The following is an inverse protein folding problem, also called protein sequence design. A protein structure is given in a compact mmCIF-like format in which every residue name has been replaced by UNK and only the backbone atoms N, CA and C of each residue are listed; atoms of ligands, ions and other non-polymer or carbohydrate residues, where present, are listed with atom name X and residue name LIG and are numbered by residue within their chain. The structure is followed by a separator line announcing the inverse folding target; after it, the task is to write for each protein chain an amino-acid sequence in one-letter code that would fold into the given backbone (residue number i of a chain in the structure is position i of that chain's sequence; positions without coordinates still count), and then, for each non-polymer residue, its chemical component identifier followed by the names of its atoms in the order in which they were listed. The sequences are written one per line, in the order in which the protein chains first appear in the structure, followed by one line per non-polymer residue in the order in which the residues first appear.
data_IF_195891745380
#
_entry.id   IF_195891745380
#
_cell.length_a   1.000
_cell.length_b   1.000
_cell.length_c   1.000
_cell.angle_alpha   90.00
_cell.angle_beta   90.00
_cell.angle_gamma   90.00
#
_symmetry.space_group_name_H-M   'P 1'
#
loop_
_entity.id
_entity.type
_entity.pdbx_description
1 polymer ?
#
# COMPACT_ATOMS: atom_id res chain seq x y z
N UNK A 1 -2.99 4.00 1.19
CA UNK A 1 -2.00 3.52 2.07
C UNK A 1 -2.56 2.70 2.92
N UNK A 2 -1.91 1.80 4.17
CA UNK A 2 -2.71 0.78 4.58
C UNK A 2 -2.12 0.93 6.09
N UNK A 3 -2.69 0.98 6.92
CA UNK A 3 -2.61 0.57 8.21
C UNK A 3 -2.55 -0.65 8.86
N UNK A 4 -2.51 -1.48 9.93
CA UNK A 4 -2.76 -2.89 9.82
C UNK A 4 -3.75 -3.08 11.71
N UNK A 5 -4.52 -3.75 11.60
CA UNK A 5 -5.05 -3.94 12.36
C UNK A 5 -4.97 -5.27 13.05
N UNK A 6 -4.73 -6.27 14.58
CA UNK A 6 -4.78 -7.24 14.69
C UNK A 6 -6.03 -8.41 14.54
N UNK A 7 -6.28 -8.91 14.45
CA UNK A 7 -7.24 -10.17 14.30
C UNK A 7 -8.13 -10.14 15.04
N UNK A 8 -7.77 -10.36 16.31
CA UNK A 8 -8.11 -10.36 17.65
C UNK A 8 -9.33 -8.97 17.50
N UNK A 9 -9.25 -8.03 17.32
CA UNK A 9 -9.72 -6.49 17.34
C UNK A 9 -11.48 -6.69 16.93
N UNK A 10 -11.22 -7.66 15.32
CA UNK A 10 -12.14 -7.81 15.05
C UNK A 10 -12.79 -9.29 15.64
N UNK A 11 -12.39 -9.90 16.01
CA UNK A 11 -13.29 -11.40 16.53
C UNK A 11 -13.92 -11.18 17.65
N UNK A 12 -13.08 -9.66 18.70
CA UNK A 12 -14.19 -8.90 19.72
C UNK A 12 -14.93 -7.76 19.21
N UNK A 13 -14.78 -7.15 18.19
CA UNK A 13 -15.47 -6.31 17.91
C UNK A 13 -15.92 -6.26 16.44
N UNK A 14 -16.53 -7.19 15.86
CA UNK A 14 -17.04 -7.22 14.53
C UNK A 14 -17.45 -5.78 13.52
N UNK A 15 -18.28 -5.71 14.48
CA UNK A 15 -18.44 -3.94 14.15
C UNK A 15 -17.06 -2.81 13.22
N UNK A 16 -16.27 -3.79 13.98
CA UNK A 16 -14.98 -2.26 14.01
C UNK A 16 -14.35 -2.67 12.23
N UNK A 17 -15.44 -3.65 11.55
CA UNK A 17 -14.70 -4.56 10.41
C UNK A 17 -15.61 -3.39 9.28
N UNK A 18 -17.20 -3.24 9.64
CA UNK A 18 -18.20 -2.12 9.09
C UNK A 18 -17.37 -0.83 8.75
N UNK A 19 -16.82 -0.40 9.83
CA UNK A 19 -16.20 1.15 9.61
C UNK A 19 -15.45 1.30 8.47
N UNK A 20 -15.62 2.37 7.48
CA UNK A 20 -14.24 2.87 6.64
C UNK A 20 -13.10 3.14 7.54
N UNK A 21 -12.26 2.90 7.12
CA UNK A 21 -10.83 3.45 8.52
C UNK A 21 -10.95 5.30 8.18
N UNK A 22 -10.62 5.32 9.75
CA UNK A 22 -11.26 6.74 10.03
C UNK A 22 -9.51 7.84 9.03
N UNK A 23 -9.50 7.48 8.63
CA UNK A 23 -7.64 8.14 8.10
C UNK A 23 -7.90 8.70 6.67
N UNK A 24 -9.07 9.08 5.94
CA UNK A 24 -9.35 9.50 5.10
C UNK A 24 -9.28 8.60 3.79
N UNK A 25 -9.47 9.40 2.65
CA UNK A 25 -9.86 9.16 1.39
C UNK A 25 -7.92 7.94 1.13
N UNK A 26 -8.68 6.92 -0.04
CA UNK A 26 -6.97 6.11 -0.53
C UNK A 26 -6.22 5.54 0.83
N UNK A 27 -7.13 5.22 2.00
CA UNK A 27 -6.59 4.27 3.04
C UNK A 27 -7.36 3.11 3.20
N UNK A 28 -6.65 2.07 3.99
CA UNK A 28 -7.21 0.66 4.17
C UNK A 28 -6.94 -0.11 4.87
N UNK A 29 -7.16 -1.28 5.50
CA UNK A 29 -6.59 -2.27 6.29
C UNK A 29 -6.09 -3.07 6.33
N UNK A 30 -5.19 -3.70 6.42
CA UNK A 30 -4.28 -5.11 6.26
C UNK A 30 -4.68 -5.55 7.95
N UNK A 31 -5.26 -6.66 7.83
CA UNK A 31 -5.20 -7.56 8.89
C UNK A 31 -4.30 -8.27 9.01
N UNK A 32 -3.38 -8.36 10.34
CA UNK A 32 -2.49 -8.74 10.88
C UNK A 32 -2.91 -10.02 12.05
N UNK A 33 -1.66 -11.07 12.50
CA UNK A 33 -1.85 -11.58 13.24
C UNK A 33 -0.97 -11.22 14.32
N UNK A 34 -1.81 -11.14 15.82
CA UNK A 34 -1.24 -10.23 17.15
C UNK A 34 -0.04 -11.41 17.69
N UNK A 35 0.59 -10.99 18.22
CA UNK A 35 1.62 -11.72 19.40
C UNK A 35 0.82 -13.23 20.19
N UNK A 36 -0.42 -12.85 20.48
CA UNK A 36 -1.60 -13.61 21.39
C UNK A 36 -2.08 -14.18 20.69
N UNK A 37 -2.05 -14.31 19.20
CA UNK A 37 -3.19 -15.33 18.20
C UNK A 37 -2.13 -16.99 18.03
N UNK A 38 -2.54 -17.65 19.14
CA UNK A 38 -1.90 -18.84 19.42
C UNK A 38 -2.41 -20.42 18.27
N UNK A 39 -3.31 -19.26 16.97
CA UNK A 39 -3.65 -20.62 16.54
C UNK A 39 -2.73 -20.99 15.15
N UNK A 40 -2.73 -22.16 15.04
CA UNK A 40 -1.74 -22.99 14.37
C UNK A 40 -2.16 -22.61 13.11
N UNK A 41 -0.94 -22.58 11.97
CA UNK A 41 -0.63 -22.16 10.49
C UNK A 41 -1.66 -23.00 9.69
N UNK A 42 -1.83 -24.89 9.89
CA UNK A 42 -2.32 -25.77 9.27
C UNK A 42 -3.75 -25.76 8.94
N UNK A 43 -4.61 -24.95 9.44
CA UNK A 43 -5.69 -24.85 9.57
C UNK A 43 -6.53 -24.00 8.68
N UNK A 44 -7.62 -24.35 8.01
CA UNK A 44 -8.30 -23.89 6.63
C UNK A 44 -8.89 -22.47 6.99
N UNK A 45 -8.33 -21.65 7.36
CA UNK A 45 -8.24 -20.26 8.32
C UNK A 45 -7.89 -19.22 7.80
N UNK A 46 -8.87 -17.96 7.34
CA UNK A 46 -9.18 -17.23 6.41
C UNK A 46 -10.19 -16.49 6.62
N UNK A 47 -9.97 -15.34 6.76
CA UNK A 47 -11.21 -14.23 6.82
C UNK A 47 -11.81 -14.74 8.37
N UNK A 48 -11.34 -14.23 9.11
CA UNK A 48 -11.68 -14.87 10.50
C UNK A 48 -12.22 -15.45 11.23
N UNK A 49 -12.48 -16.94 10.39
CA UNK A 49 -12.82 -18.34 11.21
C UNK A 49 -12.28 -19.05 11.89
N UNK A 50 -10.71 -18.68 11.76
CA UNK A 50 -9.89 -19.35 12.74
C UNK A 50 -8.06 -19.16 13.15
N UNK A 51 -8.14 -17.53 13.68
CA UNK A 51 -6.78 -17.57 14.21
C UNK A 51 -5.62 -17.37 12.51
N UNK A 52 -5.80 -17.23 11.73
CA UNK A 52 -5.21 -17.07 10.06
C UNK A 52 -5.09 -15.52 9.75
N UNK A 53 -4.30 -15.11 9.55
CA UNK A 53 -4.03 -13.32 9.15
C UNK A 53 -4.49 -13.56 7.10
N UNK A 54 -5.28 -12.24 7.09
CA UNK A 54 -6.00 -12.65 5.93
C UNK A 54 -4.63 -11.94 4.73
N UNK A 55 -3.46 -11.16 4.97
CA UNK A 55 -2.75 -10.46 4.34
C UNK A 55 -1.23 -10.91 4.15
N UNK A 56 -1.14 -12.39 3.89
CA UNK A 56 0.18 -13.26 3.14
C UNK A 56 -0.68 -13.85 1.96
N UNK A 57 0.77 -14.78 1.58
CA UNK A 57 0.50 -15.69 0.55
C UNK A 57 -0.25 -17.03 0.62
N UNK A 58 -1.54 -16.69 0.25
CA UNK A 58 -2.18 -18.02 0.26
C UNK A 58 -2.68 -19.16 -0.41
N UNK A 59 -3.01 -20.09 -0.76
CA UNK A 59 -3.17 -21.14 -1.42
C UNK A 59 -4.88 -21.12 -1.58
N UNK A 60 -5.05 -21.30 -2.92
CA UNK A 60 -6.61 -21.12 -2.92
C UNK A 60 -7.02 -22.45 -3.16
N UNK A 61 -7.46 -23.38 -2.89
CA UNK A 61 -7.48 -24.59 -3.73
C UNK A 61 -8.88 -25.58 -3.50
N UNK A 62 -9.13 -26.00 -5.11
CA UNK A 62 -10.01 -26.64 -5.31
C UNK A 62 -9.91 -28.38 -6.10
N UNK A 63 -10.89 -29.29 -5.35
CA UNK A 63 -10.46 -30.26 -6.04
C UNK A 63 -11.84 -31.08 -6.75
N UNK A 64 -11.64 -31.52 -7.63
CA UNK A 64 -12.96 -31.92 -8.45
C UNK A 64 -12.77 -33.55 -8.45
N UNK A 65 -13.83 -34.44 -8.52
CA UNK A 65 -13.78 -35.60 -8.51
C UNK A 65 -14.21 -36.61 -9.33
N UNK A 66 -13.84 -37.08 -9.78
CA UNK A 66 -14.07 -37.79 -11.22
C UNK A 66 -14.27 -39.23 -11.17
N UNK A 67 -15.43 -39.64 -10.00
CA UNK A 67 -15.35 -40.99 -10.22
C UNK A 67 -14.02 -41.58 -9.08
N UNK A 68 -13.08 -42.55 -9.61
CA UNK A 68 -12.17 -43.15 -9.15
C UNK A 68 -10.49 -41.66 -8.91
N UNK A 69 -10.82 -41.14 -10.39
CA UNK A 69 -10.09 -39.93 -10.00
C UNK A 69 -10.51 -38.54 -9.73
N UNK A 70 -9.40 -37.55 -9.19
CA UNK A 70 -9.70 -36.03 -8.70
C UNK A 70 -8.17 -35.51 -9.60
N UNK A 71 -8.80 -34.64 -9.23
CA UNK A 71 -8.16 -32.96 -10.01
C UNK A 71 -8.15 -31.69 -8.98
N UNK A 72 -6.66 -31.47 -8.69
CA UNK A 72 -6.98 -30.71 -7.67
C UNK A 72 -6.39 -29.26 -8.41
N UNK A 73 -7.12 -28.54 -8.27
CA UNK A 73 -6.56 -26.58 -8.76
C UNK A 73 -6.22 -26.30 -7.86
N UNK A 74 -4.77 -25.06 -7.69
CA UNK A 74 -4.35 -24.43 -6.92
C UNK A 74 -4.14 -23.16 -7.15
N UNK A 75 -4.67 -21.67 -6.69
CA UNK A 75 -3.98 -20.38 -6.94
C UNK A 75 -3.22 -20.22 -5.86
N UNK A 76 -2.07 -20.02 -5.61
CA UNK A 76 -1.05 -19.45 -4.72
C UNK A 76 -1.35 -17.41 -4.96
N UNK A 77 -2.03 -16.95 -4.17
CA UNK A 77 -2.15 -15.22 -4.34
C UNK A 77 -2.33 -14.82 -2.59
N UNK A 78 -2.00 -13.40 -3.02
CA UNK A 78 -2.40 -12.56 -2.32
C UNK A 78 -3.43 -11.39 -1.80
N UNK A 79 -4.31 -11.46 -1.53
CA UNK A 79 -5.94 -10.78 -1.58
C UNK A 79 -5.54 -9.55 -1.06
N UNK A 80 -5.34 -8.29 -1.80
CA UNK A 80 -4.84 -7.26 -1.31
C UNK A 80 -6.30 -6.63 -1.03
N UNK A 81 -6.87 -6.10 0.19
CA UNK A 81 -8.12 -5.24 0.14
C UNK A 81 -8.43 -3.95 -0.62
N UNK A 82 -9.55 -3.66 -1.30
CA UNK A 82 -9.77 -2.70 -2.12
C UNK A 82 -9.87 -1.57 -0.97
N UNK A 83 -9.04 -0.17 -0.91
CA UNK A 83 -9.07 0.72 -0.21
C UNK A 83 -10.24 1.41 -0.09
N UNK A 84 -10.71 2.54 0.74
CA UNK A 84 -11.66 3.30 0.49
C UNK A 84 -13.00 2.27 1.03
N UNK A 85 -12.93 0.87 1.18
CA UNK A 85 -14.08 -0.22 1.40
C UNK A 85 -13.77 -0.55 3.23
N UNK A 86 -14.86 -0.94 3.59
CA UNK A 86 -14.70 -1.16 5.17
C UNK A 86 -14.23 -2.86 4.98
N UNK A 87 -13.56 -3.47 5.74
CA UNK A 87 -13.31 -4.86 5.61
C UNK A 87 -14.40 -5.59 5.45
N UNK A 88 -15.65 -5.27 6.21
CA UNK A 88 -16.46 -6.25 5.74
C UNK A 88 -17.24 -6.44 4.40
N UNK A 89 -16.83 -5.43 3.21
CA UNK A 89 -17.17 -5.61 1.96
C UNK A 89 -16.60 -6.72 1.47
N UNK A 90 -15.39 -7.10 1.91
CA UNK A 90 -15.00 -8.34 1.65
C UNK A 90 -14.19 -8.27 -0.12
N UNK A 91 -14.19 -6.92 -0.64
CA UNK A 91 -13.53 -6.61 -1.87
C UNK A 91 -11.73 -6.86 -1.82
N UNK A 92 -11.74 -7.86 -2.57
CA UNK A 92 -9.89 -7.66 -3.15
C UNK A 92 -9.27 -7.54 -4.57
N UNK A 93 -8.20 -6.82 -4.65
CA UNK A 93 -7.21 -7.64 -5.38
C UNK A 93 -6.70 -8.95 -5.29
N UNK A 94 -6.91 -9.79 -6.07
CA UNK A 94 -6.07 -11.20 -5.81
C UNK A 94 -5.19 -11.29 -7.00
N UNK A 95 -3.85 -10.65 -6.32
CA UNK A 95 -2.53 -11.03 -6.64
C UNK A 95 -1.95 -12.39 -6.79
N UNK A 96 -1.12 -12.54 -8.00
CA UNK A 96 -0.66 -13.85 -8.13
C UNK A 96 0.65 -13.85 -7.44
N UNK A 97 1.01 -14.50 -6.57
CA UNK A 97 1.95 -14.38 -5.97
C UNK A 97 3.29 -15.62 -6.21
N UNK A 98 2.86 -16.99 -7.25
CA UNK A 98 3.76 -17.39 -7.71
C UNK A 98 3.82 -17.56 -9.02
N UNK A 99 4.89 -18.56 -9.70
CA UNK A 99 4.91 -18.68 -11.35
C UNK A 99 5.11 -17.94 -12.80
N UNK A 100 4.61 -17.82 -13.03
CA UNK A 100 5.06 -17.09 -14.67
C UNK A 100 4.10 -15.51 -14.42
N UNK A 101 3.05 -15.53 -13.96
CA UNK A 101 2.08 -14.37 -13.76
C UNK A 101 2.61 -13.28 -12.48
N UNK A 102 2.93 -14.32 -11.90
CA UNK A 102 3.75 -13.71 -10.43
C UNK A 102 3.81 -11.95 -10.48
N UNK A 103 3.04 -11.10 -9.79
CA UNK A 103 2.74 -9.84 -9.44
C UNK A 103 1.84 -9.26 -10.35
N UNK A 104 0.90 -10.19 -11.08
CA UNK A 104 -0.42 -9.66 -11.68
C UNK A 104 -1.62 -9.79 -11.41
N UNK A 105 -2.66 -9.16 -11.71
CA UNK A 105 -3.87 -9.31 -10.64
C UNK A 105 -4.53 -10.15 -11.57
N UNK A 106 -5.30 -11.03 -10.69
CA UNK A 106 -6.11 -12.03 -11.91
C UNK A 106 -7.34 -11.10 -12.20
N UNK A 107 -8.19 -10.91 -13.39
CA UNK A 107 -9.24 -9.96 -14.01
C UNK A 107 -10.59 -11.17 -13.89
N UNK A 108 -11.59 -10.64 -13.72
CA UNK A 108 -13.12 -10.77 -14.30
C UNK A 108 -13.07 -11.35 -15.55
N UNK A 109 -13.18 -12.46 -16.44
CA UNK A 109 -13.85 -12.36 -17.29
C UNK A 109 -15.19 -11.58 -17.55
N UNK A 110 -15.47 -10.86 -19.29
CA UNK A 110 -16.98 -10.57 -19.17
C UNK A 110 -17.74 -11.28 -20.19
N UNK A 111 -18.78 -10.76 -20.42
CA UNK A 111 -19.83 -11.66 -21.27
C UNK A 111 -19.48 -11.69 -22.93
N UNK A 112 -18.54 -10.53 -23.14
CA UNK A 112 -18.15 -10.35 -24.29
C UNK A 112 -16.57 -11.59 -24.46
N UNK A 113 -16.19 -12.09 -23.75
CA UNK A 113 -15.04 -13.11 -23.72
C UNK A 113 -15.43 -14.45 -23.91
N UNK A 114 -17.15 -14.60 -23.64
CA UNK A 114 -17.54 -15.88 -23.42
C UNK A 114 -17.76 -16.91 -24.94
N UNK A 115 -16.97 -17.73 -25.28
CA UNK A 115 -16.15 -18.30 -26.96
C UNK A 115 -17.92 -19.33 -26.72
N UNK A 116 -18.32 -19.70 -27.77
CA UNK A 116 -19.56 -20.96 -28.22
C UNK A 116 -18.96 -22.25 -27.79
N UNK A 117 -19.27 -23.24 -27.09
CA UNK A 117 -19.20 -24.58 -26.80
C UNK A 117 -20.06 -25.27 -26.84
N UNK A 118 -20.17 -26.15 -27.86
CA UNK A 118 -21.23 -27.84 -27.94
C UNK A 118 -22.62 -27.57 -26.90
N UNK A 119 -23.39 -26.93 -27.82
CA UNK A 119 -24.69 -26.10 -27.43
C UNK A 119 -24.88 -24.86 -26.51
N UNK A 120 -24.05 -24.52 -25.67
CA UNK A 120 -23.66 -23.53 -24.76
C UNK A 120 -22.67 -22.29 -24.61
N UNK A 121 -23.01 -21.44 -24.08
CA UNK A 121 -21.66 -20.60 -24.39
C UNK A 121 -21.07 -20.93 -22.94
N UNK A 122 -19.37 -20.71 -23.15
CA UNK A 122 -18.66 -21.22 -22.09
C UNK A 122 -17.72 -19.97 -21.57
N UNK A 123 -17.44 -19.65 -20.12
CA UNK A 123 -16.65 -18.30 -20.22
C UNK A 123 -15.12 -18.84 -20.24
N UNK A 124 -14.29 -18.16 -21.20
CA UNK A 124 -12.99 -18.19 -21.21
C UNK A 124 -12.92 -17.45 -20.32
N UNK A 125 -11.87 -17.79 -19.21
CA UNK A 125 -10.92 -17.05 -18.45
C UNK A 125 -9.74 -15.80 -19.03
N UNK A 126 -10.13 -14.98 -19.07
CA UNK A 126 -9.09 -14.01 -19.08
C UNK A 126 -7.68 -13.97 -18.23
N UNK A 127 -6.82 -13.69 -18.88
CA UNK A 127 -5.36 -13.85 -18.66
C UNK A 127 -5.50 -13.01 -17.32
N UNK A 128 -4.40 -13.00 -16.76
CA UNK A 128 -3.47 -12.05 -15.72
C UNK A 128 -3.40 -10.52 -15.92
N UNK A 129 -3.37 -9.65 -15.49
CA UNK A 129 -2.80 -8.18 -16.20
C UNK A 129 -2.21 -7.53 -15.55
N UNK A 130 -1.69 -6.65 -15.78
CA UNK A 130 -0.76 -5.47 -14.62
C UNK A 130 -1.99 -5.09 -13.91
N UNK A 131 -1.89 -4.61 -12.75
CA UNK A 131 -3.01 -3.79 -11.40
C UNK A 131 -2.91 -2.25 -12.76
N UNK A 132 -4.09 -2.29 -12.58
CA UNK A 132 -4.95 -1.56 -12.93
C UNK A 132 -6.31 -0.06 -12.37
N UNK A 133 -6.37 0.82 -11.26
CA UNK A 133 -6.81 1.12 -10.06
C UNK A 133 -8.24 1.02 -10.99
N UNK A 134 -8.23 1.12 -12.22
CA UNK A 134 -9.61 2.07 -12.94
C UNK A 134 -10.34 1.00 -13.10
N UNK A 135 -9.72 -0.46 -13.36
CA UNK A 135 -10.37 -1.64 -14.07
C UNK A 135 -11.09 -2.46 -12.73
N UNK A 136 -11.78 -2.25 -13.05
CA UNK A 136 -13.28 -3.16 -12.09
C UNK A 136 -13.32 -4.29 -12.01
N UNK A 137 -12.58 -4.93 -13.37
CA UNK A 137 -12.96 -6.46 -13.29
C UNK A 137 -11.52 -6.67 -12.55
N UNK A 138 -10.58 -6.50 -12.51
CA UNK A 138 -9.47 -6.59 -11.18
C UNK A 138 -10.00 -7.02 -9.98
N UNK A 139 -11.46 -6.34 -9.36
CA UNK A 139 -11.98 -6.44 -7.84
C UNK A 139 -12.77 -7.46 -8.10
N UNK A 140 -12.44 -8.41 -6.90
CA UNK A 140 -13.47 -9.39 -6.33
C UNK A 140 -13.81 -9.30 -4.61
N UNK A 141 -15.16 -9.65 -4.74
CA UNK A 141 -15.94 -10.10 -3.68
C UNK A 141 -15.63 -11.37 -2.91
N UNK A 142 -14.97 -11.78 -2.09
CA UNK A 142 -15.00 -13.29 -1.30
C UNK A 142 -16.00 -13.52 -0.29
N UNK A 143 -17.05 -14.48 -0.72
CA UNK A 143 -17.96 -14.78 0.10
C UNK A 143 -18.07 -15.82 0.58
N UNK A 144 -18.15 -15.88 1.94
CA UNK A 144 -18.02 -17.36 3.13
C UNK A 144 -19.61 -18.19 2.77
N UNK A 145 -19.31 -19.25 2.16
CA UNK A 145 -20.61 -19.73 2.23
C UNK A 145 -20.74 -21.11 3.52
N UNK A 146 -19.81 -21.27 3.73
CA UNK A 146 -19.83 -22.33 5.35
C UNK A 146 -18.45 -22.17 5.84
N UNK A 147 -17.93 -22.53 6.96
CA UNK A 147 -17.04 -22.09 7.91
C UNK A 147 -15.84 -23.28 6.85
N UNK A 148 -14.55 -22.17 6.55
CA UNK A 148 -13.43 -22.63 6.09
C UNK A 148 -13.99 -22.64 4.22
N UNK A 149 -15.12 -22.57 4.01
CA UNK A 149 -15.34 -22.48 2.55
C UNK A 149 -15.84 -21.83 1.80
N UNK A 150 -15.50 -21.14 0.74
CA UNK A 150 -15.82 -19.92 -0.11
C UNK A 150 -16.41 -19.88 -1.49
N UNK A 151 -16.59 -19.24 -1.93
CA UNK A 151 -16.65 -18.84 -3.00
C UNK A 151 -16.29 -16.85 -3.60
N UNK A 152 -15.79 -16.74 -4.73
CA UNK A 152 -15.52 -15.52 -5.07
C UNK A 152 -17.48 -14.50 -6.21
N UNK A 153 -17.54 -13.54 -5.85
CA UNK A 153 -18.10 -12.57 -6.99
C UNK A 153 -17.37 -11.70 -7.60
N UNK A 154 -17.26 -11.30 -9.06
CA UNK A 154 -17.25 -10.26 -9.58
C UNK A 154 -17.73 -8.78 -8.17
N UNK A 155 -16.98 -7.89 -8.57
CA UNK A 155 -17.41 -6.71 -8.24
C UNK A 155 -18.26 -5.96 -9.40
N UNK A 156 -17.61 -6.25 -11.19
CA UNK A 156 -17.89 -5.54 -12.25
C UNK A 156 -19.73 -6.17 -12.48
N UNK A 157 -20.72 -5.59 -12.78
CA UNK A 157 -21.55 -6.42 -12.86
C UNK A 157 -22.02 -7.26 -13.68
N UNK A 158 -21.48 -7.33 -15.06
CA UNK A 158 -21.45 -8.21 -15.77
C UNK A 158 -20.12 -9.35 -15.72
N UNK A 159 -19.25 -9.16 -14.61
CA UNK A 159 -17.92 -10.21 -14.48
C UNK A 159 -18.38 -11.21 -14.34
N UNK A 160 -17.50 -12.05 -14.33
CA UNK A 160 -17.72 -13.92 -13.78
C UNK A 160 -16.05 -14.06 -13.57
N UNK A 161 -15.79 -14.06 -12.24
CA UNK A 161 -14.09 -14.44 -11.54
C UNK A 161 -13.46 -15.65 -12.39
N UNK A 162 -12.57 -15.51 -12.21
CA UNK A 162 -11.54 -16.64 -12.76
C UNK A 162 -12.18 -18.02 -12.39
N UNK A 163 -11.84 -19.50 -13.15
CA UNK A 163 -12.77 -20.58 -12.50
C UNK A 163 -12.71 -21.12 -11.68
N UNK A 164 -11.07 -20.76 -10.88
CA UNK A 164 -10.76 -21.11 -9.68
C UNK A 164 -12.13 -21.00 -8.47
N UNK A 165 -12.32 -19.58 -8.71
CA UNK A 165 -12.99 -18.17 -7.87
C UNK A 165 -14.32 -18.51 -7.48
N UNK A 166 -14.85 -18.95 -8.76
CA UNK A 166 -16.43 -18.76 -9.45
C UNK A 166 -16.65 -20.27 -8.72
N UNK A 167 -15.93 -21.55 -8.38
CA UNK A 167 -16.26 -22.38 -8.08
C UNK A 167 -16.66 -22.42 -6.42
N UNK A 168 -17.58 -23.10 -6.22
CA UNK A 168 -18.70 -22.94 -4.58
C UNK A 168 -17.10 -24.01 -4.38
N UNK A 169 -17.30 -23.44 -3.12
CA UNK A 169 -16.41 -24.38 -1.52
C UNK A 169 -14.97 -24.53 -1.89
N UNK A 170 -14.90 -23.76 -2.57
CA UNK A 170 -12.92 -23.81 -2.59
C UNK A 170 -12.31 -23.45 -1.27
N UNK A 171 -11.52 -24.50 -0.64
CA UNK A 171 -10.72 -23.68 0.50
C UNK A 171 -9.37 -22.92 0.33
N UNK A 172 -9.04 -22.14 1.34
CA UNK A 172 -7.75 -21.53 1.28
C UNK A 172 -6.61 -22.37 2.75
N UNK A 173 -5.88 -21.92 2.33
CA UNK A 173 -4.51 -22.18 2.89
C UNK A 173 -3.59 -21.49 3.42
N UNK A 174 -2.73 -21.03 4.29
CA UNK A 174 -1.89 -20.08 4.53
C UNK A 174 -0.61 -20.95 4.65
N UNK A 175 0.24 -20.12 3.54
CA UNK A 175 1.74 -21.15 3.15
C UNK A 175 2.33 -20.36 4.48
N UNK A 176 2.92 -21.49 4.94
CA UNK A 176 4.12 -21.59 5.52
C UNK A 176 5.25 -20.50 5.20
N UNK A 177 5.61 -19.80 6.32
CA UNK A 177 6.56 -18.60 6.36
C UNK A 177 7.75 -19.27 5.62
N UNK A 178 8.12 -18.99 4.37
CA UNK A 178 9.61 -18.62 3.79
C UNK A 178 9.93 -17.72 4.20
N UNK A 179 11.66 -17.68 3.74
CA UNK A 179 12.44 -16.21 4.13
C UNK A 179 11.83 -15.16 3.35
N UNK A 180 11.30 -15.18 2.44
CA UNK A 180 10.12 -13.79 1.68
C UNK A 180 9.03 -13.50 2.25
N UNK A 181 8.68 -14.04 3.14
CA UNK A 181 7.46 -13.81 4.18
C UNK A 181 7.20 -12.36 4.71
N UNK A 182 6.10 -12.06 3.90
CA UNK A 182 5.05 -10.58 4.42
C UNK A 182 5.17 -10.73 5.72
N UNK A 183 6.29 -10.53 6.27
CA UNK A 183 6.61 -9.80 8.06
C UNK A 183 5.96 -8.14 8.01
N UNK A 184 4.84 -8.13 7.84
CA UNK A 184 3.93 -6.80 7.73
C UNK A 184 4.09 -6.97 9.45
N UNK A 185 4.70 -6.07 9.93
CA UNK A 185 4.92 -6.01 11.26
C UNK A 185 3.79 -4.44 11.29
N UNK A 186 3.44 -4.44 12.84
CA UNK A 186 2.58 -3.32 13.54
C UNK A 186 2.50 -2.01 12.37
N UNK A 187 1.87 -1.58 12.62
CA UNK A 187 1.85 0.32 11.49
C UNK A 187 0.43 0.35 11.90
N UNK A 188 0.17 1.11 13.48
CA UNK A 188 -0.72 1.86 13.64
C UNK A 188 -1.39 2.66 12.44
N UNK A 189 -0.83 3.34 11.65
CA UNK A 189 -0.84 5.03 10.79
C UNK A 189 -0.79 5.91 11.83
N UNK A 190 -1.16 7.13 11.26
CA UNK A 190 -0.88 8.66 11.74
C UNK A 190 -1.05 8.36 13.74
N UNK A 191 0.70 8.61 14.68
CA UNK A 191 0.22 8.94 15.59
C UNK A 191 -0.19 10.48 15.82
N UNK A 192 -1.44 10.58 15.66
CA UNK A 192 -1.91 12.42 16.16
C UNK A 192 -1.08 12.83 17.20
N UNK A 193 -0.69 11.85 18.67
CA UNK A 193 -0.79 12.73 19.74
C UNK A 193 1.36 12.92 19.56
N UNK A 194 1.67 11.64 18.89
CA UNK A 194 3.33 11.96 18.90
C UNK A 194 3.57 13.04 17.71
N UNK A 195 2.59 13.14 16.43
CA UNK A 195 3.15 14.55 15.66
C UNK A 195 2.66 15.75 16.22
N UNK A 196 1.91 15.71 17.11
CA UNK A 196 2.08 17.07 17.90
C UNK A 196 2.85 17.34 19.00
N UNK A 197 3.46 16.64 19.86
CA UNK A 197 4.07 16.24 21.03
C UNK A 197 5.49 16.64 20.18
N UNK A 198 6.29 16.17 18.68
CA UNK A 198 7.02 16.28 18.11
C UNK A 198 7.50 17.81 17.69
N UNK A 199 6.35 18.46 17.69
CA UNK A 199 6.20 20.13 17.49
C UNK A 199 5.95 20.69 18.46
N UNK A 200 6.19 20.12 19.96
CA UNK A 200 5.92 21.19 21.05
C UNK A 200 8.00 21.42 21.46
N UNK A 201 8.25 22.16 22.13
CA UNK A 201 9.39 22.21 22.00
C UNK A 201 10.97 21.45 22.78
N UNK A 202 12.02 21.75 22.79
CA UNK A 202 12.72 21.06 23.30
C UNK A 202 13.11 21.01 24.51
N UNK A 203 12.51 21.83 25.25
CA UNK A 203 12.22 21.49 26.59
C UNK A 203 11.46 20.49 27.39
N UNK A 204 10.23 19.88 26.61
CA UNK A 204 9.48 18.90 27.19
C UNK A 204 9.91 17.28 26.64
N UNK A 205 11.14 17.71 25.58
CA UNK A 205 11.66 16.21 25.17
C UNK A 205 12.14 15.27 26.42
N UNK A 206 12.95 15.77 27.11
CA UNK A 206 13.30 15.42 28.55
C UNK A 206 12.97 14.32 29.41
N UNK A 207 11.57 14.20 29.15
CA UNK A 207 10.94 13.37 30.21
C UNK A 207 10.29 11.60 29.43
N UNK A 208 10.86 11.54 28.20
CA UNK A 208 10.58 10.31 27.50
C UNK A 208 11.69 10.08 26.78
N UNK A 209 12.32 8.53 26.54
CA UNK A 209 13.23 8.14 25.74
C UNK A 209 12.49 8.63 24.45
N UNK A 210 13.21 9.13 23.52
CA UNK A 210 12.89 9.43 21.89
C UNK A 210 12.60 8.25 21.18
N UNK A 211 11.59 8.16 20.06
CA UNK A 211 11.47 6.86 19.73
C UNK A 211 12.66 6.97 18.82
N UNK A 212 12.62 5.82 18.62
CA UNK A 212 14.45 5.22 17.95
C UNK A 212 14.47 5.52 16.44
N UNK A 213 13.59 5.84 16.03
CA UNK A 213 13.73 6.87 14.12
C UNK A 213 12.70 7.98 14.11
N UNK A 214 12.16 8.83 15.24
CA UNK A 214 11.53 9.85 14.85
C UNK A 214 10.19 9.69 13.91
N UNK A 215 9.68 8.42 13.63
CA UNK A 215 8.39 7.89 12.90
C UNK A 215 7.50 8.66 13.75
N UNK A 216 6.84 9.34 13.08
CA UNK A 216 5.01 10.13 14.18
C UNK A 216 3.85 9.08 13.15
N UNK A 217 4.24 8.48 11.81
CA UNK A 217 3.05 7.92 11.24
C UNK A 217 4.05 6.26 10.56
N UNK A 218 2.81 5.48 10.61
CA UNK A 218 3.80 3.79 9.70
C UNK A 218 2.39 3.39 9.42
N UNK A 219 2.34 3.05 7.71
CA UNK A 219 1.76 2.51 6.80
C UNK A 219 2.19 0.86 6.00
N UNK A 220 1.47 0.39 5.14
CA UNK A 220 2.18 -0.14 4.49
C UNK A 220 2.00 -0.22 2.81
N UNK A 221 1.96 -0.20 2.04
CA UNK A 221 1.62 -0.10 0.29
C UNK A 221 1.86 -1.54 -0.26
N UNK A 222 0.84 -1.91 -0.89
CA UNK A 222 1.26 -2.68 -2.30
C UNK A 222 2.06 -2.48 -3.02
N UNK A 223 3.13 -3.92 -3.47
CA UNK A 223 4.64 -3.15 -4.59
C UNK A 223 3.40 -2.24 -5.62
N UNK A 224 2.46 -2.85 -6.21
CA UNK A 224 1.87 -2.39 -7.82
C UNK A 224 1.62 -1.44 -7.39
N UNK A 225 1.03 -0.32 -6.18
CA UNK A 225 1.31 1.07 -5.96
C UNK A 225 2.30 1.51 -6.34
N UNK A 226 3.47 1.37 -6.29
CA UNK A 226 4.68 2.00 -6.61
C UNK A 226 5.71 1.34 -8.20
N UNK A 227 5.86 2.29 -8.58
CA UNK A 227 6.59 1.09 -9.56
C UNK A 227 7.97 1.66 -9.93
N UNK A 228 8.83 0.60 -9.78
CA UNK A 228 10.33 1.10 -10.35
C UNK A 228 10.72 0.68 -11.48
N UNK A 229 11.12 2.08 -12.08
CA UNK A 229 11.41 1.97 -13.22
C UNK A 229 12.22 0.55 -14.08
N UNK A 230 11.75 0.04 -15.37
CA UNK A 230 12.41 -1.24 -15.90
C UNK A 230 12.56 -2.76 -15.02
N UNK A 231 11.55 -2.63 -14.26
CA UNK A 231 11.43 -4.27 -13.11
C UNK A 231 10.28 -4.41 -13.33
N UNK A 232 9.81 -5.94 -13.77
CA UNK A 232 8.93 -6.21 -14.30
C UNK A 232 8.46 -6.67 -13.09
N UNK A 233 6.75 -6.69 -13.31
CA UNK A 233 6.05 -7.17 -11.54
C UNK A 233 6.32 -8.61 -10.81
N UNK A 234 6.98 -9.31 -12.02
CA UNK A 234 7.65 -10.59 -11.26
C UNK A 234 8.19 -10.26 -9.87
N UNK A 235 9.19 -9.65 -11.07
CA UNK A 235 11.05 -9.21 -10.19
C UNK A 235 10.43 -8.03 -8.64
N UNK A 236 9.57 -7.46 -8.74
CA UNK A 236 9.27 -6.44 -8.17
C UNK A 236 8.24 -6.86 -6.87
N UNK A 237 7.36 -7.73 -6.77
CA UNK A 237 7.01 -8.57 -6.22
C UNK A 237 7.95 -9.85 -5.67
N UNK A 238 8.91 -10.15 -6.35
CA UNK A 238 10.03 -10.93 -5.95
C UNK A 238 10.97 -10.17 -5.09
N UNK A 239 11.53 -8.92 -5.07
CA UNK A 239 11.92 -8.14 -3.95
C UNK A 239 11.14 -8.00 -2.57
N UNK A 240 10.09 -7.50 -3.05
CA UNK A 240 9.05 -7.12 -1.66
C UNK A 240 7.48 -6.98 -2.44
N UNK A 241 7.07 -7.93 -1.85
CA UNK A 241 5.23 -7.90 -1.69
C UNK A 241 4.52 -6.62 -1.14
N UNK A 242 4.84 -6.01 -0.28
CA UNK A 242 4.35 -4.66 0.38
C UNK A 242 5.69 -3.72 0.48
N UNK A 243 5.29 -2.74 0.49
CA UNK A 243 6.59 -1.13 1.19
C UNK A 243 6.18 -0.81 2.34
N UNK A 244 6.84 -0.53 3.04
CA UNK A 244 6.77 0.48 4.29
C UNK A 244 7.10 1.01 3.84
N UNK A 245 6.34 2.45 4.43
CA UNK A 245 5.76 3.66 4.48
C UNK A 245 5.62 4.40 6.02
N UNK A 246 6.62 5.31 5.81
CA UNK A 246 6.60 6.15 6.95
C UNK A 246 6.57 7.13 7.15
N UNK A 247 6.57 8.35 8.39
CA UNK A 247 5.98 9.63 8.17
C UNK A 247 7.02 9.39 9.28
N UNK A 248 7.98 10.83 8.99
CA UNK A 248 9.26 11.12 10.20
C UNK A 248 9.27 12.89 9.95
N UNK A 249 9.30 13.02 11.33
CA UNK A 249 9.53 14.39 11.37
C UNK A 249 10.86 15.25 11.93
N UNK A 250 11.19 16.08 11.43
CA UNK A 250 12.89 16.38 11.61
C UNK A 250 12.39 18.17 11.61
N UNK A 251 13.17 18.91 12.88
CA UNK A 251 13.46 20.50 12.36
C UNK A 251 14.54 20.60 11.56
N UNK A 252 14.44 21.55 10.64
CA UNK A 252 16.07 21.47 9.23
C UNK A 252 16.37 23.13 9.24
N UNK A 253 17.43 23.17 9.30
CA UNK A 253 17.89 24.86 9.47
C UNK A 253 18.45 25.01 7.67
N UNK A 254 17.85 25.57 7.33
CA UNK A 254 18.23 26.57 6.26
C UNK A 254 19.66 26.81 5.87
N UNK A 255 20.05 26.40 5.16
CA UNK A 255 21.65 27.18 4.95
C UNK A 255 21.45 28.52 4.82
N UNK A 256 22.54 29.81 5.00
CA UNK A 256 22.53 31.11 5.12
C UNK A 256 22.42 31.00 3.62
N UNK A 257 21.55 32.05 3.06
CA UNK A 257 21.75 32.49 1.62
C UNK A 257 22.57 33.69 2.05
N UNK A 258 23.94 33.66 1.21
CA UNK A 258 24.44 34.93 1.03
C UNK A 258 23.71 36.38 0.46
N UNK A 259 23.57 36.96 0.99
CA UNK A 259 22.93 38.64 0.90
C UNK A 259 23.69 39.32 -0.52
N UNK A 260 24.62 38.63 -1.14
CA UNK A 260 25.20 38.69 -2.01
C UNK A 260 24.89 38.43 -3.60
N UNK A 261 24.11 37.05 -3.53
CA UNK A 261 23.35 36.38 -4.72
C UNK A 261 22.09 37.24 -5.16
N UNK A 262 22.41 38.55 -5.56
CA UNK A 262 21.06 39.22 -6.53
C UNK A 262 19.70 38.46 -7.00
N UNK A 263 19.49 37.54 -6.62
CA UNK A 263 18.48 36.20 -7.26
C UNK A 263 17.78 35.65 -6.13
N UNK A 264 16.83 36.39 -5.74
CA UNK A 264 15.75 35.57 -4.45
C UNK A 264 15.62 34.35 -4.72
N UNK A 265 16.74 33.78 -3.96
CA UNK A 265 16.58 32.33 -3.76
C UNK A 265 15.07 31.61 -3.19
N UNK A 266 14.02 30.84 -4.14
CA UNK A 266 13.08 30.01 -3.53
C UNK A 266 13.27 29.14 -2.86
N UNK A 267 12.84 28.84 -1.64
CA UNK A 267 12.98 27.48 -0.92
C UNK A 267 11.92 26.89 -1.09
N UNK A 268 11.80 25.96 -2.11
CA UNK A 268 11.04 24.94 -3.02
C UNK A 268 10.32 24.00 -1.54
N UNK A 269 8.48 24.35 -1.51
CA UNK A 269 7.83 23.20 -0.39
C UNK A 269 7.91 22.10 -0.25
N UNK A 270 8.16 21.19 -1.59
CA UNK A 270 8.11 20.07 -1.53
C UNK A 270 9.72 19.43 -2.61
N UNK A 271 9.98 18.03 -1.83
CA UNK A 271 11.57 17.34 -2.59
C UNK A 271 11.15 16.05 -2.18
N UNK A 272 11.06 15.77 -3.84
CA UNK A 272 11.60 14.17 -4.06
C UNK A 272 13.20 13.72 -4.20
N UNK A 273 13.22 12.27 -3.52
CA UNK A 273 14.51 11.86 -3.45
C UNK A 273 14.24 10.06 -3.73
N UNK A 274 14.91 9.54 -5.20
CA UNK A 274 15.09 8.54 -5.37
C UNK A 274 16.24 7.82 -4.22
N UNK A 275 15.97 6.48 -4.17
CA UNK A 275 16.81 5.62 -3.05
C UNK A 275 17.35 6.71 -1.82
N UNK A 276 16.51 7.49 -1.29
CA UNK A 276 16.25 8.30 -0.06
C UNK A 276 17.54 9.51 0.12
N UNK A 277 17.89 9.76 -1.08
CA UNK A 277 19.31 10.84 -0.90
C UNK A 277 19.39 11.33 -2.24
N UNK A 278 19.13 10.53 -3.66
CA UNK A 278 19.14 11.03 -4.85
C UNK A 278 18.25 12.36 -5.59
N UNK A 279 18.58 13.47 -5.35
CA UNK A 279 16.75 14.34 -5.73
C UNK A 279 16.46 14.52 -7.28
N UNK A 280 15.40 14.12 -7.00
CA UNK A 280 14.12 13.70 -8.14
C UNK A 280 13.37 14.68 -8.16
N UNK A 281 12.52 14.90 -9.55
CA UNK A 281 11.95 16.00 -10.13
C UNK A 281 10.77 15.22 -10.99
N UNK A 282 9.16 15.67 -10.21
CA UNK A 282 7.56 14.96 -10.83
C UNK A 282 8.03 15.31 -11.93
N UNK A 283 7.65 14.18 -12.96
CA UNK A 283 7.61 14.54 -14.52
C UNK A 283 6.54 15.01 -14.45
N UNK A 284 6.43 16.09 -15.50
CA UNK A 284 5.06 16.66 -16.13
C UNK A 284 4.35 15.83 -17.17
N UNK A 285 3.07 14.86 -16.80
CA UNK A 285 2.29 14.04 -17.16
C UNK A 285 2.54 14.40 -18.98
N UNK A 286 3.19 13.56 -19.41
CA UNK A 286 2.63 13.37 -20.79
C UNK A 286 1.82 11.82 -20.99
N UNK A 287 0.43 12.62 -21.48
CA UNK A 287 -0.56 12.03 -21.33
C UNK A 287 -0.59 10.38 -22.50
N UNK A 288 0.58 10.13 -23.06
CA UNK A 288 0.99 9.15 -24.31
C UNK A 288 0.81 7.19 -23.87
N UNK A 289 1.00 7.25 -22.83
CA UNK A 289 0.83 5.79 -22.64
C UNK A 289 -0.09 5.48 -20.97
N UNK A 290 -1.77 5.60 -21.03
CA UNK A 290 -2.20 5.26 -20.10
C UNK A 290 -1.23 4.65 -18.71
N UNK A 291 -1.04 6.45 -18.33
CA UNK A 291 -0.24 6.21 -17.16
C UNK A 291 -0.97 7.93 -16.39
N UNK A 292 -2.34 8.18 -16.71
CA UNK A 292 -2.58 9.06 -15.72
C UNK A 292 -2.53 8.28 -14.19
N UNK A 293 -2.58 6.92 -13.85
CA UNK A 293 -2.81 6.43 -12.55
C UNK A 293 -1.53 6.56 -11.54
N UNK A 294 -0.66 6.83 -12.17
CA UNK A 294 1.17 7.09 -12.02
C UNK A 294 1.34 8.60 -11.66
N UNK A 295 2.13 8.96 -10.63
CA UNK A 295 3.20 10.02 -11.14
C UNK A 295 4.08 9.61 -10.92
N UNK A 296 5.34 10.15 -11.94
CA UNK A 296 6.48 9.75 -12.16
C UNK A 296 7.36 10.72 -11.94
N UNK A 297 8.56 9.98 -11.06
CA UNK A 297 9.77 10.82 -10.45
C UNK A 297 11.24 10.56 -11.22
N UNK A 298 11.95 11.35 -11.65
CA UNK A 298 13.28 11.23 -12.01
C UNK A 298 14.05 11.62 -11.29
N UNK A 299 15.00 11.32 -11.07
CA UNK A 299 16.69 11.76 -10.92
C UNK A 299 16.99 11.85 -11.97
N UNK A 300 17.75 13.28 -12.22
CA UNK A 300 18.54 13.66 -13.34
C UNK A 300 19.86 13.00 -13.12
N UNK A 301 20.30 12.90 -12.16
CA UNK A 301 21.84 12.84 -12.01
C UNK A 301 22.09 10.92 -12.29
N UNK A 302 21.18 9.82 -12.12
CA UNK A 302 21.12 8.41 -12.35
C UNK A 302 20.52 8.10 -13.57
N UNK A 303 19.30 9.13 -13.79
CA UNK A 303 18.70 8.54 -14.28
C UNK A 303 16.87 7.79 -14.12
N UNK A 304 17.67 7.33 -13.18
CA UNK A 304 16.18 6.59 -12.22
C UNK A 304 15.21 7.10 -12.38
N UNK A 305 13.93 6.35 -11.94
CA UNK A 305 12.36 6.68 -12.05
C UNK A 305 11.32 5.86 -11.22
N UNK A 306 11.25 6.65 -10.70
CA UNK A 306 9.73 5.86 -9.85
C UNK A 306 8.82 6.01 -9.67
N UNK A 307 7.48 5.49 -9.88
CA UNK A 307 6.35 6.01 -10.25
C UNK A 307 5.10 5.30 -8.67
N UNK A 308 4.88 6.59 -8.31
CA UNK A 308 4.13 5.94 -7.17
C UNK A 308 1.93 6.25 -7.90
N UNK A 309 1.20 5.51 -7.39
CA UNK A 309 0.05 5.61 -8.08
C UNK A 309 -0.38 6.92 -6.99
N UNK A 310 -1.78 7.69 -8.23
CA UNK A 310 -2.24 8.50 -7.83
C UNK A 310 -2.68 8.73 -6.00
N UNK A 311 -3.93 7.73 -6.32
CA UNK A 311 -3.95 7.19 -4.46
C UNK A 311 -3.21 7.47 -3.60
N UNK A 312 -2.10 6.61 -3.60
CA UNK A 312 -0.66 6.79 -2.51
C UNK A 312 -0.21 8.31 -2.65
N UNK A 313 0.18 9.08 -4.04
CA UNK A 313 0.70 10.39 -3.73
C UNK A 313 -0.27 11.55 -3.09
N UNK A 314 -1.69 11.08 -3.63
CA UNK A 314 -2.63 11.94 -2.84
C UNK A 314 -3.46 11.92 -1.08
N UNK A 315 -2.73 10.57 -1.05
CA UNK A 315 -3.04 10.10 0.33
C UNK A 315 -1.79 10.84 0.99
N UNK A 316 -0.56 10.75 0.59
CA UNK A 316 0.67 11.36 1.02
C UNK A 316 0.47 13.13 1.63
N UNK A 317 -0.51 13.63 0.20
CA UNK A 317 -0.45 15.04 0.27
C UNK A 317 -1.28 15.50 1.23
N UNK A 318 -2.46 14.37 1.24
CA UNK A 318 -3.59 15.22 2.70
C UNK A 318 -3.43 14.96 3.77
N UNK A 319 -2.31 14.30 3.91
CA UNK A 319 -1.38 13.95 5.40
C UNK A 319 -1.18 15.14 5.79
N UNK A 320 -0.44 15.93 4.68
CA UNK A 320 0.60 16.95 5.03
C UNK A 320 -0.42 18.13 4.84
N UNK A 321 -1.28 18.34 3.46
CA UNK A 321 -2.44 19.55 3.86
C UNK A 321 -3.29 19.50 5.44
N UNK A 322 -3.83 18.42 6.02
CA UNK A 322 -4.27 18.04 7.41
C UNK A 322 -3.32 18.66 8.36
N UNK A 323 -1.77 18.47 8.42
CA UNK A 323 -0.91 19.02 9.09
C UNK A 323 -0.62 20.63 9.20
N UNK A 324 -1.55 20.96 8.12
CA UNK A 324 -1.09 22.74 7.75
C UNK A 324 0.16 23.01 6.73
N UNK A 325 0.86 22.34 5.51
CA UNK A 325 1.47 22.27 5.23
C UNK A 325 0.48 23.02 3.72
N UNK A 326 2.03 24.32 2.83
CA UNK A 326 0.78 24.95 1.82
C UNK A 326 2.31 24.72 0.80
N UNK A 327 1.55 24.32 -0.47
CA UNK A 327 2.00 23.89 -1.65
C UNK A 327 2.40 24.87 -2.36
N UNK A 328 3.40 25.91 -1.60
CA UNK A 328 3.95 26.94 -1.98
C UNK A 328 5.20 27.24 -1.85
N UNK A 329 6.04 27.68 -2.55
CA UNK A 329 7.63 28.32 -2.61
C UNK A 329 7.39 29.61 -2.01
N UNK A 330 8.16 29.67 -0.81
CA UNK A 330 8.80 31.04 0.24
C UNK A 330 10.34 31.07 -0.38
N UNK A 331 10.22 32.82 0.02
CA UNK A 331 11.59 33.62 -0.35
C UNK A 331 12.85 32.73 0.87
N UNK A 332 13.43 32.35 0.97
CA UNK A 332 14.38 31.89 1.49
C UNK A 332 14.98 32.71 2.43
N UNK A 333 14.89 33.53 2.46
CA UNK A 333 15.19 34.85 3.48
C UNK A 333 14.25 34.96 4.62
N UNK A 334 12.85 35.03 4.32
CA UNK A 334 11.87 34.99 5.17
C UNK A 334 12.17 33.97 6.39
N UNK A 335 12.94 32.97 6.00
CA UNK A 335 12.60 31.56 6.87
C UNK A 335 14.30 31.51 7.38
N UNK A 336 15.54 32.50 7.08
CA UNK A 336 17.21 32.56 7.78
C UNK A 336 16.76 32.84 9.35
N UNK A 337 17.49 32.51 9.27
CA UNK A 337 17.56 32.17 11.01
C UNK A 337 16.90 31.53 11.63
N UNK A 338 15.99 30.62 11.50
CA UNK A 338 15.13 29.36 12.59
C UNK A 338 15.16 28.37 11.12
N UNK A 339 14.66 27.32 12.47
CA UNK A 339 14.65 26.17 12.27
C UNK A 339 13.40 26.03 11.21
N UNK A 340 13.10 24.75 9.74
CA UNK A 340 11.59 24.99 9.72
C UNK A 340 11.27 23.32 10.18
N UNK A 341 9.98 23.22 10.22
CA UNK A 341 9.19 22.03 9.98
C UNK A 341 9.72 21.20 9.15
N UNK A 342 10.17 20.10 8.53
CA UNK A 342 10.25 19.27 7.20
C UNK A 342 9.66 17.71 7.97
N UNK A 343 8.48 17.67 7.33
CA UNK A 343 7.61 15.98 7.48
C UNK A 343 8.66 15.42 6.11
N UNK A 344 8.82 14.51 6.08
CA UNK A 344 9.16 13.18 5.43
C UNK A 344 8.39 12.13 5.56
N UNK A 345 8.16 11.55 3.68
CA UNK A 345 7.52 10.45 3.56
C UNK A 345 8.76 9.41 3.02
N UNK A 346 8.83 8.22 4.02
CA UNK A 346 9.97 7.26 3.12
C UNK A 346 9.59 6.13 2.66
N UNK A 347 9.54 5.11 1.64
CA UNK A 347 9.11 4.20 1.26
C UNK A 347 10.19 3.20 1.08
N UNK A 348 9.74 2.37 1.96
CA UNK A 348 10.99 1.14 2.26
C UNK A 348 10.87 0.16 1.59
N UNK A 349 11.62 -0.80 0.75
CA UNK A 349 11.02 -2.06 0.63
C UNK A 349 11.17 -3.15 2.23
N UNK A 350 10.87 -4.28 2.64
CA UNK A 350 10.36 -4.64 3.63
C UNK A 350 11.90 -4.99 4.24
N UNK A 351 13.29 -5.26 2.95
CA UNK A 351 14.57 -5.50 3.65
C UNK A 351 15.16 -4.52 3.81
N UNK A 352 14.39 -3.17 4.33
CA UNK A 352 15.10 -1.75 4.52
C UNK A 352 15.20 -0.76 3.86
N UNK A 353 15.38 -1.40 2.18
CA UNK A 353 15.90 -0.68 1.53
C UNK A 353 14.84 0.90 1.04
N UNK A 354 15.46 2.05 0.84
CA UNK A 354 14.45 3.49 0.34
C UNK A 354 14.61 3.03 -1.18
N UNK A 355 13.22 3.12 -1.27
CA UNK A 355 13.01 3.22 -3.07
C UNK A 355 12.87 4.61 -3.32
N UNK A 356 11.82 5.48 -2.35
CA UNK A 356 11.84 7.01 -2.80
C UNK A 356 11.28 7.68 -1.37
N UNK A 357 11.91 8.90 -1.50
CA UNK A 357 11.48 10.09 -0.03
C UNK A 357 10.60 11.09 -0.30
N UNK A 358 9.72 11.80 0.23
CA UNK A 358 9.24 13.01 -0.18
C UNK A 358 9.79 13.78 1.05
N UNK A 359 10.29 15.32 0.85
CA UNK A 359 10.33 16.02 1.70
C UNK A 359 8.91 17.10 2.03
N UNK A 360 8.47 17.89 3.20
CA UNK A 360 7.16 18.30 2.51
C UNK A 360 7.87 19.44 3.89
N UNK A 361 8.17 20.38 3.27
CA UNK A 361 8.78 21.88 4.11
C UNK A 361 7.81 22.22 4.60
N UNK A 362 7.43 22.52 5.72
CA UNK A 362 6.22 23.23 6.44
C UNK A 362 6.68 24.83 6.40
N UNK A 363 6.71 25.56 5.15
CA UNK A 363 7.66 26.94 5.64
C UNK A 363 6.89 28.58 6.04
N UNK A 364 5.71 27.47 7.03
CA UNK A 364 4.81 28.31 7.93
C UNK A 364 4.60 27.92 9.22
N UNK A 365 5.93 27.35 9.52
CA UNK A 365 6.04 26.97 10.76
C UNK A 365 8.01 26.66 11.17
N UNK A 366 8.11 28.22 11.18
CA UNK A 366 9.24 28.44 11.94
C UNK A 366 9.22 28.47 13.51
N UNK A 367 10.53 28.11 13.68
CA UNK A 367 11.00 28.22 15.21
C UNK A 367 12.09 28.93 14.96
N UNK A 368 12.25 30.07 15.74
CA UNK A 368 13.20 31.21 16.10
C UNK A 368 13.94 30.83 17.09
N UNK A 369 15.35 30.83 16.48
CA UNK A 369 16.80 30.80 17.64
C UNK A 369 16.30 31.66 18.75
N UNK A 370 16.43 31.12 19.54
CA UNK A 370 16.17 31.81 21.10
C UNK A 370 17.95 32.24 21.46
N UNK A 371 17.85 33.65 21.15
CA UNK A 371 19.31 34.26 21.37
C UNK A 371 19.76 33.47 22.94
#
# INVERSE_FOLDING_TARGET
MYATKPLSLFKSHPEAASRPPPEGRNSGYLVVKGADDDGSDDETCCWGTCGGSRNRVLTVRYTEQHGESSTTYADAVVFVPVPDQPLASNRYYPVIATGRHRGLVRACSAEEDMVPCCFCRCINDVDPRPFDPADIYQQVEIVQRRRGRFTARAVAPDGFPYFLYRKKYWRVYASKPKSFDLQIGEAGGLDAALRSRQLSDASVLDAFPAPTNGAVGKWYSPFFLVKEDGVAPREQMGRSAFYEVTLEQRWWEPEPVDAHSGGGSKLASKRAYIGGSVEAKQEAGNSRHGDDAFVWFRAAATGQRVALCTSVWERMRWEEYRGGWVDEDEDAGKVAGGSVLVERFVVKRLDGTVVVAFDFVHLNKVRTKQL
#
